data_IF_334995879143
#
_entry.id   IF_334995879143
#
_cell.length_a   1.000
_cell.length_b   1.000
_cell.length_c   1.000
_cell.angle_alpha   90.00
_cell.angle_beta   90.00
_cell.angle_gamma   90.00
#
_symmetry.space_group_name_H-M   'P 1'
#
loop_
_entity.id
_entity.type
_entity.pdbx_description
1 polymer ?
#
# COMPACT_ATOMS: atom_id res chain seq x y z
N UNK A 1 2.84 73.42 -37.16
CA UNK A 1 2.28 74.35 -38.46
C UNK A 1 0.61 74.00 -38.95
N UNK A 2 -0.60 74.18 -38.20
CA UNK A 2 -1.33 75.27 -38.46
C UNK A 2 -2.23 74.85 -39.85
N UNK A 3 -3.39 75.09 -39.98
CA UNK A 3 -4.20 75.61 -40.78
C UNK A 3 -5.59 74.70 -41.01
N UNK A 4 -6.74 74.67 -40.06
CA UNK A 4 -7.87 75.40 -40.37
C UNK A 4 -8.45 75.60 -41.73
N UNK A 5 -9.62 74.97 -41.85
CA UNK A 5 -10.93 75.96 -42.18
C UNK A 5 -12.13 74.85 -42.75
N UNK A 6 -13.62 74.88 -42.17
CA UNK A 6 -14.16 76.28 -41.60
C UNK A 6 -15.37 76.36 -40.76
N UNK A 7 -15.83 77.12 -40.40
CA UNK A 7 -17.10 77.14 -39.17
C UNK A 7 -18.49 77.93 -40.02
N UNK A 8 -19.41 77.44 -39.80
CA UNK A 8 -20.78 78.70 -39.44
C UNK A 8 -21.63 78.07 -38.46
N UNK A 9 -21.90 79.21 -37.60
CA UNK A 9 -22.04 79.96 -37.21
C UNK A 9 -23.92 80.21 -37.20
N UNK A 10 -24.77 80.72 -36.54
CA UNK A 10 -25.31 80.16 -34.89
C UNK A 10 -26.38 80.71 -34.70
N UNK A 11 -26.93 80.71 -33.82
CA UNK A 11 -28.12 81.37 -32.76
C UNK A 11 -28.95 80.45 -32.42
N UNK A 12 -29.45 80.96 -30.68
CA UNK A 12 -29.51 81.90 -29.83
C UNK A 12 -29.46 81.51 -28.54
N UNK A 13 -28.84 81.77 -27.88
CA UNK A 13 -28.89 81.85 -26.23
C UNK A 13 -29.69 82.73 -25.35
N UNK A 14 -29.65 82.17 -24.22
CA UNK A 14 -30.79 82.80 -23.23
C UNK A 14 -30.51 81.97 -22.28
N UNK A 15 -29.53 82.31 -21.53
CA UNK A 15 -29.18 81.54 -19.93
C UNK A 15 -30.44 82.18 -18.89
N UNK A 16 -30.74 81.48 -17.93
CA UNK A 16 -30.66 81.49 -16.96
C UNK A 16 -30.87 80.77 -15.50
N UNK A 17 -29.73 80.07 -15.14
CA UNK A 17 -29.54 79.56 -13.48
C UNK A 17 -30.95 79.52 -12.60
N UNK A 18 -30.88 78.11 -12.59
CA UNK A 18 -31.26 78.01 -10.93
C UNK A 18 -30.64 76.55 -10.31
N UNK A 19 -29.30 76.34 -9.96
CA UNK A 19 -28.39 75.68 -9.35
C UNK A 19 -29.71 74.37 -8.48
N UNK A 20 -29.65 73.14 -8.58
CA UNK A 20 -29.43 71.74 -7.65
C UNK A 20 -29.38 70.72 -7.80
N UNK A 21 -28.06 69.85 -7.27
CA UNK A 21 -27.32 68.78 -7.39
C UNK A 21 -27.91 67.50 -7.74
N UNK A 22 -27.83 67.01 -9.20
CA UNK A 22 -28.28 65.08 -9.35
C UNK A 22 -26.92 64.77 -8.54
N UNK A 23 -28.15 64.23 -7.34
CA UNK A 23 -27.29 63.07 -6.98
C UNK A 23 -26.88 62.22 -7.52
N UNK A 24 -25.83 61.71 -7.15
CA UNK A 24 -24.91 60.03 -7.96
C UNK A 24 -25.58 59.16 -6.86
N UNK A 25 -27.04 58.50 -7.39
CA UNK A 25 -27.61 57.45 -6.82
C UNK A 25 -26.69 56.35 -7.52
N UNK A 26 -25.40 56.30 -7.14
CA UNK A 26 -24.73 54.78 -7.09
C UNK A 26 -26.12 53.67 -6.76
N UNK A 27 -27.25 53.20 -8.06
CA UNK A 27 -27.08 51.67 -7.72
C UNK A 27 -26.02 50.69 -7.53
N UNK A 28 -25.90 50.30 -6.20
CA UNK A 28 -25.27 49.69 -6.18
C UNK A 28 -25.76 48.39 -6.51
N UNK A 29 -25.48 47.19 -7.55
CA UNK A 29 -26.22 46.03 -7.76
C UNK A 29 -25.05 45.39 -6.60
N UNK A 30 -25.83 45.42 -5.58
CA UNK A 30 -25.62 44.76 -4.35
C UNK A 30 -25.48 43.18 -4.82
N UNK A 31 -24.65 43.10 -4.06
CA UNK A 31 -24.10 41.41 -4.10
C UNK A 31 -24.95 40.67 -3.49
N UNK A 32 -26.27 40.31 -4.08
CA UNK A 32 -27.10 38.72 -4.01
C UNK A 32 -25.97 37.49 -3.96
N UNK A 33 -24.45 37.47 -3.91
CA UNK A 33 -24.37 36.25 -2.86
C UNK A 33 -25.09 35.94 -2.56
N UNK A 34 -25.54 35.02 -2.59
CA UNK A 34 -26.66 34.32 -1.52
C UNK A 34 -25.78 33.70 -0.85
N UNK A 35 -25.73 34.18 0.75
CA UNK A 35 -25.31 32.99 1.53
C UNK A 35 -26.20 31.76 1.12
N UNK A 36 -25.78 30.95 0.45
CA UNK A 36 -26.62 29.27 0.44
C UNK A 36 -25.84 28.83 1.63
N UNK A 37 -27.19 29.24 3.19
CA UNK A 37 -26.91 28.18 4.21
C UNK A 37 -26.23 26.62 3.95
N UNK A 38 -25.61 26.78 3.67
CA UNK A 38 -24.99 24.97 3.43
C UNK A 38 -25.83 24.25 4.57
N UNK A 39 -26.36 23.18 3.64
CA UNK A 39 -27.95 22.36 4.12
C UNK A 39 -26.81 21.58 4.66
N UNK A 40 -26.25 21.25 6.35
CA UNK A 40 -25.66 20.81 7.04
C UNK A 40 -26.82 19.15 7.79
N UNK A 41 -26.43 18.06 7.24
CA UNK A 41 -26.79 17.12 7.51
C UNK A 41 -25.70 16.31 8.16
N UNK A 42 -26.51 15.26 9.34
CA UNK A 42 -25.89 14.63 10.29
C UNK A 42 -25.70 12.92 9.40
N UNK A 43 -24.41 12.38 9.70
CA UNK A 43 -24.47 10.57 9.01
C UNK A 43 -23.82 10.33 10.32
N UNK A 44 -24.74 9.32 10.76
CA UNK A 44 -25.17 8.47 11.87
C UNK A 44 -24.30 7.20 11.39
N UNK A 45 -23.37 6.64 12.12
CA UNK A 45 -22.80 4.75 12.11
C UNK A 45 -23.22 4.18 13.53
N UNK A 46 -23.30 3.21 13.47
CA UNK A 46 -23.66 2.20 14.82
C UNK A 46 -22.03 2.22 14.74
N UNK A 47 -21.90 2.13 16.36
CA UNK A 47 -20.38 2.08 17.41
C UNK A 47 -21.14 1.30 18.59
N UNK A 48 -21.13 -0.09 18.20
CA UNK A 48 -21.38 -1.42 19.13
C UNK A 48 -22.88 -0.61 19.62
N UNK A 49 -23.03 -0.54 20.79
CA UNK A 49 -24.53 -0.35 21.65
C UNK A 49 -24.29 1.78 21.20
N UNK A 50 -23.66 2.07 20.74
CA UNK A 50 -23.62 3.79 21.01
C UNK A 50 -23.80 3.97 18.94
N UNK A 51 -24.06 5.23 19.26
CA UNK A 51 -24.20 6.41 17.46
C UNK A 51 -23.13 7.30 17.30
N UNK A 52 -22.18 6.84 16.08
CA UNK A 52 -21.13 7.68 16.01
C UNK A 52 -22.01 8.53 14.98
N UNK A 53 -21.56 10.22 15.22
CA UNK A 53 -22.24 11.09 14.47
C UNK A 53 -21.39 11.97 13.70
N UNK A 54 -21.45 12.27 12.79
CA UNK A 54 -20.65 13.07 11.77
C UNK A 54 -21.42 14.38 11.12
N UNK A 55 -20.86 15.45 11.33
CA UNK A 55 -21.92 16.60 10.33
C UNK A 55 -21.13 16.46 9.12
N UNK A 56 -21.67 16.55 8.04
CA UNK A 56 -21.85 16.88 6.90
C UNK A 56 -22.12 17.77 5.99
N UNK A 57 -21.96 18.50 4.79
CA UNK A 57 -22.04 19.30 3.70
C UNK A 57 -23.25 18.32 2.35
N UNK A 58 -23.91 18.48 3.02
CA UNK A 58 -25.49 18.00 1.84
C UNK A 58 -25.03 17.51 0.58
N UNK A 59 -25.11 19.29 0.36
CA UNK A 59 -25.00 19.34 -0.81
C UNK A 59 -23.40 18.58 -1.65
N UNK A 60 -22.56 18.60 -0.70
CA UNK A 60 -21.40 17.91 -1.25
C UNK A 60 -21.43 16.33 -1.44
N UNK A 61 -21.93 15.81 -0.76
CA UNK A 61 -22.43 14.41 -0.40
C UNK A 61 -23.19 13.73 -1.33
N UNK A 62 -24.54 14.68 -1.56
CA UNK A 62 -25.28 14.71 -3.03
C UNK A 62 -24.47 14.65 -4.21
N UNK A 63 -23.26 15.18 -4.36
CA UNK A 63 -22.90 15.29 -5.62
C UNK A 63 -21.49 14.22 -5.86
N UNK A 64 -21.19 14.20 -5.04
CA UNK A 64 -19.42 13.32 -4.65
C UNK A 64 -20.26 11.94 -4.07
N UNK A 65 -21.01 11.43 -3.53
CA UNK A 65 -21.39 10.38 -2.44
C UNK A 65 -22.87 9.93 -3.29
N UNK A 66 -23.16 8.88 -4.48
CA UNK A 66 -24.30 8.72 -5.06
C UNK A 66 -25.56 7.81 -4.26
N UNK A 67 -24.84 7.26 -3.07
CA UNK A 67 -25.90 6.52 -2.38
C UNK A 67 -26.48 7.32 -1.39
N UNK A 68 -25.68 8.52 -1.58
CA UNK A 68 -26.39 9.68 -0.11
C UNK A 68 -28.12 9.82 -0.11
N UNK A 69 -28.40 9.75 -1.20
CA UNK A 69 -29.33 10.16 -1.81
C UNK A 69 -30.48 9.11 -1.35
N UNK A 70 -30.27 7.80 -0.96
CA UNK A 70 -31.17 6.60 -0.88
C UNK A 70 -30.80 5.85 1.02
N UNK A 71 -29.68 7.19 1.33
CA UNK A 71 -29.82 6.83 2.85
C UNK A 71 -30.76 6.87 4.00
N UNK A 72 -31.54 6.02 4.62
CA UNK A 72 -32.87 6.19 5.60
C UNK A 72 -32.22 7.36 6.22
N UNK A 73 -33.82 7.93 6.24
CA UNK A 73 -33.98 9.09 6.91
C UNK A 73 -34.94 8.88 8.69
N UNK A 74 -34.08 9.14 9.05
CA UNK A 74 -34.35 8.92 10.55
C UNK A 74 -34.15 10.24 11.22
N UNK A 75 -35.21 11.04 11.84
CA UNK A 75 -35.24 12.32 12.85
C UNK A 75 -34.20 13.27 12.19
N UNK A 76 -34.09 13.11 11.26
CA UNK A 76 -33.30 14.13 10.43
C UNK A 76 -31.94 13.99 10.21
N UNK A 77 -31.46 12.77 10.85
CA UNK A 77 -30.01 12.13 10.21
C UNK A 77 -30.10 11.07 9.28
N UNK A 78 -28.92 10.73 8.75
CA UNK A 78 -28.96 10.01 7.47
C UNK A 78 -28.33 8.64 8.41
N UNK A 79 -28.37 7.59 8.64
CA UNK A 79 -28.29 6.36 8.84
C UNK A 79 -26.97 5.61 8.09
N UNK A 80 -26.31 5.16 8.28
CA UNK A 80 -25.75 4.15 7.54
C UNK A 80 -26.48 2.83 7.92
N UNK A 81 -26.75 2.01 7.05
CA UNK A 81 -27.77 0.73 6.97
C UNK A 81 -26.89 -0.45 7.70
N UNK A 82 -27.45 -1.00 8.27
CA UNK A 82 -26.92 -1.99 8.84
C UNK A 82 -25.82 -3.01 8.70
N UNK A 83 -26.29 -3.21 7.00
CA UNK A 83 -24.58 -3.69 5.78
C UNK A 83 -23.95 -2.87 5.83
N UNK A 84 -22.71 -2.99 7.04
CA UNK A 84 -21.53 -2.17 7.24
C UNK A 84 -20.86 -2.69 6.41
N UNK A 85 -20.74 -3.61 5.69
CA UNK A 85 -19.86 -5.16 4.80
C UNK A 85 -18.86 -4.99 6.07
N UNK A 86 -19.29 -5.26 7.34
CA UNK A 86 -18.71 -5.90 8.00
C UNK A 86 -17.35 -4.54 8.65
N UNK A 87 -18.08 -3.40 8.22
CA UNK A 87 -16.70 -2.36 8.99
C UNK A 87 -17.12 -2.17 10.52
N UNK A 88 -16.06 -2.25 11.59
CA UNK A 88 -16.22 -2.47 12.90
C UNK A 88 -15.96 -0.52 13.37
N UNK A 89 -16.73 0.18 13.12
CA UNK A 89 -16.91 1.73 14.07
C UNK A 89 -16.32 1.50 15.85
N UNK A 90 -16.51 0.49 16.04
CA UNK A 90 -15.60 0.10 17.67
C UNK A 90 -14.33 0.58 17.66
N UNK A 91 -13.30 -0.45 16.27
CA UNK A 91 -12.16 0.13 15.89
C UNK A 91 -11.69 1.67 15.98
N UNK A 92 -10.81 2.25 16.21
CA UNK A 92 -10.20 3.51 16.08
C UNK A 92 -9.72 3.98 15.11
N UNK A 93 -9.29 2.98 13.99
CA UNK A 93 -9.19 3.24 12.75
C UNK A 93 -10.00 3.16 11.60
N UNK A 94 -11.31 2.82 11.89
CA UNK A 94 -12.34 2.91 10.97
C UNK A 94 -13.42 4.02 11.71
N UNK A 95 -12.82 4.34 12.25
CA UNK A 95 -13.54 6.26 12.67
C UNK A 95 -12.54 7.14 12.04
N UNK A 96 -11.14 6.76 12.00
CA UNK A 96 -10.37 7.76 11.54
C UNK A 96 -10.31 7.86 9.80
N UNK A 97 -10.73 6.59 9.47
CA UNK A 97 -10.77 6.04 8.31
C UNK A 97 -12.34 6.95 7.43
N UNK A 98 -13.63 6.91 8.52
CA UNK A 98 -14.25 7.77 8.08
C UNK A 98 -14.19 9.10 7.83
N UNK A 99 -13.62 9.58 8.88
CA UNK A 99 -13.12 11.21 8.84
C UNK A 99 -12.14 11.35 7.65
N UNK A 100 -11.07 10.83 7.75
CA UNK A 100 -10.43 10.83 6.55
C UNK A 100 -11.25 10.82 5.35
N UNK A 101 -12.35 9.94 4.95
CA UNK A 101 -12.94 9.87 3.63
C UNK A 101 -13.86 10.99 3.25
N UNK A 102 -14.67 11.65 4.66
CA UNK A 102 -15.34 12.57 4.87
C UNK A 102 -14.40 14.19 4.76
N UNK A 103 -13.48 14.28 5.05
CA UNK A 103 -12.70 15.38 4.96
C UNK A 103 -12.02 15.57 3.30
N UNK A 104 -11.65 14.37 2.71
CA UNK A 104 -11.51 14.48 1.51
C UNK A 104 -13.07 14.33 0.68
N UNK A 105 -14.19 14.40 0.58
CA UNK A 105 -15.27 14.49 0.10
C UNK A 105 -15.97 15.92 0.60
N UNK A 106 -15.32 16.65 1.18
CA UNK A 106 -15.08 18.29 1.60
C UNK A 106 -14.10 18.85 0.77
N UNK A 107 -13.41 18.44 0.12
CA UNK A 107 -12.30 18.70 -0.32
C UNK A 107 -11.34 19.28 0.66
N UNK A 108 -10.79 18.87 1.45
CA UNK A 108 -9.75 19.31 2.35
C UNK A 108 -8.49 18.58 1.95
N UNK A 109 -7.43 19.13 1.76
CA UNK A 109 -6.27 18.65 0.66
C UNK A 109 -5.18 18.20 1.77
N UNK A 110 -4.28 17.39 1.49
CA UNK A 110 -3.24 16.62 2.02
C UNK A 110 -3.33 15.43 2.96
N UNK A 111 -3.32 14.34 2.18
CA UNK A 111 -2.97 13.14 2.69
C UNK A 111 -1.56 12.08 2.50
N UNK A 112 -0.81 12.01 3.79
CA UNK A 112 0.41 11.47 3.54
C UNK A 112 0.28 10.06 3.84
N UNK A 113 0.35 9.23 2.52
CA UNK A 113 -0.39 7.87 2.71
C UNK A 113 0.86 6.96 3.35
N UNK A 114 2.20 7.53 3.67
CA UNK A 114 3.04 6.66 3.71
C UNK A 114 3.09 6.70 5.31
N UNK A 115 2.29 7.63 6.25
CA UNK A 115 2.31 7.23 7.34
C UNK A 115 1.30 6.40 7.98
N UNK A 116 0.16 5.84 6.80
CA UNK A 116 -0.94 4.97 6.82
C UNK A 116 -0.25 3.65 7.52
N UNK A 117 -1.20 3.01 8.16
CA UNK A 117 -1.25 1.45 8.55
C UNK A 117 -2.57 0.77 7.72
N UNK A 118 -1.38 -0.43 6.83
CA UNK A 118 -2.61 -1.54 5.99
C UNK A 118 -3.98 -1.28 6.30
N UNK A 119 -4.61 -1.80 7.51
CA UNK A 119 -5.50 -2.04 8.22
C UNK A 119 -6.09 -0.58 7.96
N UNK A 120 -6.29 0.80 8.59
CA UNK A 120 -6.32 1.95 7.88
C UNK A 120 -6.43 2.47 6.26
N UNK A 121 -5.97 2.10 6.13
CA UNK A 121 -6.22 2.10 4.09
C UNK A 121 -7.15 1.50 3.69
N UNK A 122 -7.33 0.15 4.18
CA UNK A 122 -8.24 -0.81 4.14
C UNK A 122 -9.67 -0.49 4.74
N UNK A 123 -9.61 0.09 5.42
CA UNK A 123 -11.10 0.76 6.17
C UNK A 123 -11.79 2.29 5.04
N UNK A 124 -10.67 2.46 5.11
CA UNK A 124 -10.62 4.16 4.10
C UNK A 124 -11.18 3.49 2.49
N UNK A 125 -11.03 2.69 2.10
CA UNK A 125 -11.37 1.74 0.69
C UNK A 125 -13.05 1.24 1.14
N UNK A 126 -13.03 0.67 2.31
CA UNK A 126 -14.20 -0.03 2.25
C UNK A 126 -15.19 1.14 2.59
N UNK A 127 -14.63 2.16 3.66
CA UNK A 127 -15.76 3.41 3.92
C UNK A 127 -16.12 4.15 2.28
N UNK A 128 -15.01 3.88 1.69
CA UNK A 128 -14.98 4.87 0.29
C UNK A 128 -16.16 4.28 -0.55
N UNK A 129 -16.12 2.72 -0.99
CA UNK A 129 -16.76 1.71 -1.58
C UNK A 129 -18.18 1.65 -0.91
N UNK A 130 -18.48 2.00 0.64
CA UNK A 130 -20.05 2.13 0.58
C UNK A 130 -20.51 3.51 0.88
N UNK A 131 -19.76 4.93 0.74
CA UNK A 131 -20.23 6.05 0.14
C UNK A 131 -20.71 6.32 -1.52
N UNK A 132 -20.16 5.10 -1.95
CA UNK A 132 -20.60 4.91 -3.22
C UNK A 132 -20.37 5.21 -4.38
N UNK A 133 -18.65 5.09 -4.61
CA UNK A 133 -18.40 5.10 -6.18
C UNK A 133 -18.16 3.90 -6.77
N UNK A 134 -19.26 2.77 -7.15
CA UNK A 134 -19.41 1.47 -7.64
C UNK A 134 -19.79 1.60 -8.89
N UNK A 135 -18.68 2.47 -10.01
CA UNK A 135 -19.23 1.90 -11.61
C UNK A 135 -17.50 2.43 -12.69
N UNK A 136 -16.83 2.96 -11.70
CA UNK A 136 -15.59 3.84 -12.02
C UNK A 136 -14.70 3.44 -11.15
N UNK A 137 -14.43 2.28 -10.87
CA UNK A 137 -12.72 1.94 -10.24
C UNK A 137 -12.27 1.61 -11.15
N UNK A 138 -11.29 2.64 -12.27
CA UNK A 138 -10.52 3.08 -13.47
C UNK A 138 -10.94 1.96 -14.43
N UNK A 139 -11.97 2.75 -14.86
CA UNK A 139 -11.59 2.10 -16.53
C UNK A 139 -10.63 2.49 -16.93
N UNK A 140 -10.38 1.10 -17.95
CA UNK A 140 -9.13 0.92 -18.93
C UNK A 140 -8.97 1.83 -19.97
N UNK A 141 -10.25 2.59 -20.23
CA UNK A 141 -10.01 4.43 -21.09
C UNK A 141 -9.97 5.17 -20.79
N UNK A 142 -10.06 5.23 -19.34
CA UNK A 142 -9.35 7.17 -19.59
C UNK A 142 -8.10 7.07 -19.52
N UNK A 143 -8.03 7.97 -20.45
CA UNK A 143 -6.69 8.78 -20.48
C UNK A 143 -6.13 9.33 -19.48
N UNK A 144 -4.66 9.06 -19.03
CA UNK A 144 -3.78 9.47 -18.64
C UNK A 144 -3.91 11.28 -18.30
N UNK A 145 -4.06 11.20 -19.07
CA UNK A 145 -3.85 12.98 -19.44
C UNK A 145 -5.29 13.89 -18.45
N UNK A 146 -5.95 13.47 -18.22
CA UNK A 146 -7.06 13.63 -17.79
C UNK A 146 -6.77 14.57 -16.21
N UNK A 147 -5.33 14.79 -15.76
CA UNK A 147 -5.07 14.91 -14.38
C UNK A 147 -5.13 16.18 -14.59
N UNK A 148 -6.25 16.85 -13.95
CA UNK A 148 -6.21 18.45 -13.56
C UNK A 148 -7.59 18.95 -14.03
N UNK A 149 -8.35 18.46 -12.75
CA UNK A 149 -9.88 19.46 -12.15
C UNK A 149 -10.09 18.79 -11.05
N UNK A 150 -9.61 19.15 -9.74
CA UNK A 150 -10.28 19.40 -8.78
C UNK A 150 -11.87 19.77 -8.76
N UNK A 151 -12.71 18.97 -8.78
CA UNK A 151 -14.23 18.87 -8.73
C UNK A 151 -15.01 18.76 -10.05
N UNK A 152 -14.47 17.75 -11.02
CA UNK A 152 -14.91 17.28 -11.78
C UNK A 152 -15.51 15.91 -11.56
N UNK A 153 -16.56 15.57 -12.23
CA UNK A 153 -17.22 14.28 -12.04
C UNK A 153 -16.78 12.92 -12.54
N UNK A 154 -14.93 13.63 -12.78
CA UNK A 154 -14.29 12.59 -12.99
C UNK A 154 -12.58 12.55 -12.78
N UNK A 155 -12.43 13.14 -11.63
CA UNK A 155 -11.54 13.37 -10.59
C UNK A 155 -11.69 12.11 -9.75
N UNK A 156 -10.17 11.16 -9.71
CA UNK A 156 -9.96 10.46 -8.87
C UNK A 156 -10.20 10.21 -7.59
N UNK A 157 -11.29 10.11 -6.57
CA UNK A 157 -11.31 10.14 -5.79
C UNK A 157 -9.99 9.76 -4.40
N UNK A 158 -9.20 9.05 -5.04
CA UNK A 158 -7.75 9.43 -4.33
C UNK A 158 -6.52 9.70 -5.32
N UNK A 159 -5.95 10.76 -5.18
CA UNK A 159 -4.10 10.55 -5.87
C UNK A 159 -3.69 9.15 -6.15
N UNK A 160 -3.99 8.61 -7.39
CA UNK A 160 -3.61 7.23 -7.51
C UNK A 160 -1.97 7.27 -7.32
N UNK A 161 -1.04 8.33 -7.47
CA UNK A 161 0.47 7.84 -7.72
C UNK A 161 0.50 8.24 -6.62
N UNK A 162 -0.08 9.06 -5.23
CA UNK A 162 0.07 9.47 -3.99
C UNK A 162 0.08 7.65 -3.00
N UNK A 163 -0.98 6.91 -3.31
CA UNK A 163 -1.86 6.31 -2.77
C UNK A 163 -0.66 4.75 -3.41
N UNK A 164 -0.02 4.97 -4.53
CA UNK A 164 0.25 3.66 -5.00
C UNK A 164 1.59 3.64 -4.73
N UNK A 165 2.56 5.04 -4.45
CA UNK A 165 3.96 4.90 -3.96
C UNK A 165 3.56 4.45 -2.25
N UNK A 166 2.77 4.87 -1.45
CA UNK A 166 2.50 4.77 -0.24
C UNK A 166 2.33 2.89 0.09
N UNK A 167 1.51 2.13 -0.38
CA UNK A 167 1.17 1.05 -0.42
C UNK A 167 2.68 0.28 -0.69
N UNK A 168 3.31 0.64 -1.92
CA UNK A 168 4.20 0.01 -2.22
C UNK A 168 5.99 0.32 -1.73
N UNK A 169 5.73 1.23 -0.67
CA UNK A 169 6.46 1.63 0.12
C UNK A 169 6.15 0.63 1.71
N UNK A 170 4.80 0.25 1.53
CA UNK A 170 4.68 -0.86 2.82
C UNK A 170 4.90 -2.16 2.28
N UNK A 171 4.44 -2.66 0.85
CA UNK A 171 5.13 -4.14 0.64
C UNK A 171 6.38 -4.48 0.70
N UNK A 172 7.00 -3.41 0.10
CA UNK A 172 8.63 -3.13 0.27
C UNK A 172 8.54 -3.67 1.66
N UNK A 173 8.02 -2.82 2.18
CA UNK A 173 8.44 -2.85 4.22
C UNK A 173 8.58 -4.50 4.04
N UNK A 174 7.33 -4.90 4.38
CA UNK A 174 6.26 -6.25 4.89
C UNK A 174 7.59 -7.03 4.14
N UNK A 175 8.26 -7.30 3.04
CA UNK A 175 8.89 -8.22 2.47
C UNK A 175 10.42 -8.07 3.18
N UNK A 176 11.10 -7.11 3.71
CA UNK A 176 12.43 -6.73 3.57
C UNK A 176 12.57 -6.73 5.26
N UNK A 177 11.44 -6.62 6.59
CA UNK A 177 11.57 -6.34 7.70
C UNK A 177 10.13 -7.32 8.88
N UNK A 178 9.59 -7.52 8.23
CA UNK A 178 8.29 -8.42 9.08
C UNK A 178 8.00 -7.00 9.81
N UNK A 179 7.71 -6.06 9.78
CA UNK A 179 7.41 -4.90 10.36
C UNK A 179 5.99 -4.17 10.62
N UNK A 180 5.72 -4.72 8.81
CA UNK A 180 4.62 -4.42 8.48
C UNK A 180 3.07 -5.03 8.74
N UNK A 181 2.82 -4.89 10.49
CA UNK A 181 1.33 -5.98 10.76
C UNK A 181 0.36 -5.46 9.98
N UNK A 182 -0.42 -6.68 9.50
CA UNK A 182 -1.77 -6.57 8.72
C UNK A 182 -1.52 -5.83 7.20
N UNK A 183 -0.05 -6.36 6.81
CA UNK A 183 0.26 -5.89 5.69
C UNK A 183 -0.22 -6.97 3.97
N UNK A 184 -1.28 -7.90 4.69
CA UNK A 184 -2.07 -8.64 3.76
C UNK A 184 -3.37 -8.31 3.27
N UNK A 185 -3.55 -7.32 4.03
CA UNK A 185 -4.63 -6.31 3.98
C UNK A 185 -4.35 -5.21 2.74
N UNK A 186 -2.91 -4.85 2.31
CA UNK A 186 -3.16 -4.28 1.15
C UNK A 186 -2.89 -5.24 -0.07
N UNK A 187 -3.82 -6.56 0.01
CA UNK A 187 -4.08 -6.84 -1.10
C UNK A 187 -5.04 -7.02 -1.85
N UNK A 188 -6.35 -6.80 -0.80
CA UNK A 188 -7.68 -6.12 -1.35
C UNK A 188 -7.79 -4.48 -1.78
N UNK A 189 -6.68 -3.68 -0.67
CA UNK A 189 -6.53 -2.78 -0.92
C UNK A 189 -6.06 -2.30 -2.50
N UNK A 190 -4.77 -3.10 -2.89
CA UNK A 190 -4.77 -3.27 -4.55
C UNK A 190 -5.27 -3.41 -5.12
N UNK A 191 -6.14 -4.32 -5.22
CA UNK A 191 -6.83 -4.99 -5.89
C UNK A 191 -8.28 -3.92 -6.31
N UNK A 192 -8.54 -3.50 -5.78
CA UNK A 192 -9.59 -2.52 -5.13
C UNK A 192 -8.94 -1.26 -6.17
N UNK A 193 -7.71 -0.94 -6.37
CA UNK A 193 -7.20 0.25 -6.64
C UNK A 193 -6.81 -0.41 -8.17
N UNK A 194 -6.59 -1.66 -8.58
CA UNK A 194 -6.55 -1.94 -9.81
C UNK A 194 -4.56 -1.70 -9.70
N UNK A 195 -3.59 -2.31 -9.26
CA UNK A 195 -2.53 -2.14 -8.42
C UNK A 195 -1.40 -3.38 -8.59
N UNK A 196 -1.77 -3.66 -10.06
CA UNK A 196 -1.24 -5.18 -10.27
C UNK A 196 0.38 -5.20 -9.97
N UNK A 197 1.28 -4.52 -10.54
CA UNK A 197 2.78 -4.78 -9.65
C UNK A 197 2.55 -4.76 -8.13
N UNK A 198 1.52 -4.17 -7.54
CA UNK A 198 1.46 -3.91 -6.23
C UNK A 198 0.87 -5.90 -5.61
N UNK A 199 -0.27 -5.96 -6.24
CA UNK A 199 -0.37 -7.39 -6.25
C UNK A 199 0.49 -8.41 -6.37
N UNK A 200 1.43 -8.14 -7.40
CA UNK A 200 2.17 -9.44 -7.51
C UNK A 200 3.31 -9.06 -6.25
N UNK A 201 3.89 -8.37 -5.84
CA UNK A 201 4.87 -8.23 -4.98
C UNK A 201 4.30 -8.25 -3.84
N UNK A 202 3.09 -8.79 -3.63
CA UNK A 202 2.37 -9.07 -2.01
C UNK A 202 2.43 -10.51 -2.26
N UNK A 203 2.02 -11.20 -3.23
CA UNK A 203 1.89 -12.49 -3.59
C UNK A 203 3.54 -12.82 -3.79
N UNK A 204 4.52 -12.04 -4.00
CA UNK A 204 6.17 -12.45 -4.00
C UNK A 204 6.25 -12.53 -2.13
N UNK A 205 6.13 -11.75 -1.49
CA UNK A 205 6.23 -12.08 -0.20
C UNK A 205 5.28 -13.06 0.48
N UNK A 206 4.17 -13.52 0.26
CA UNK A 206 3.23 -14.49 0.84
C UNK A 206 3.97 -15.63 0.52
N UNK A 207 4.74 -16.00 -0.93
CA UNK A 207 5.35 -17.12 -0.92
C UNK A 207 6.03 -17.49 0.06
N UNK A 208 7.06 -16.36 1.31
CA UNK A 208 8.08 -16.75 2.22
C UNK A 208 7.51 -16.83 3.11
N UNK A 209 5.98 -16.66 3.46
CA UNK A 209 4.88 -17.15 4.92
C UNK A 209 4.26 -18.56 4.71
N UNK A 210 4.33 -18.95 3.69
CA UNK A 210 3.89 -20.96 3.09
C UNK A 210 4.50 -21.82 3.58
N UNK A 211 3.49 -22.49 4.18
CA UNK A 211 4.41 -24.16 4.41
C UNK A 211 3.60 -24.54 3.22
N UNK A 212 4.71 -26.34 3.23
CA UNK A 212 4.34 -26.79 2.22
C UNK A 212 2.97 -27.42 1.71
N UNK A 213 2.23 -27.78 3.18
CA UNK A 213 1.13 -28.27 3.22
C UNK A 213 -0.50 -27.51 3.58
N UNK A 214 -0.08 -26.07 3.93
CA UNK A 214 -1.05 -24.93 4.42
C UNK A 214 -1.58 -24.33 3.20
N UNK A 215 -2.31 -24.54 2.61
CA UNK A 215 -2.90 -23.47 1.76
C UNK A 215 -3.77 -22.24 2.58
N UNK A 216 -3.82 -22.32 3.51
CA UNK A 216 -4.05 -21.22 4.76
C UNK A 216 -3.40 -20.16 6.03
N UNK A 217 -4.24 -19.04 6.17
CA UNK A 217 -3.31 -18.15 6.31
C UNK A 217 -2.18 -18.42 7.40
N UNK A 218 -0.86 -17.75 7.44
CA UNK A 218 -0.14 -17.73 8.23
C UNK A 218 0.20 -17.56 9.69
N UNK A 219 0.66 -18.71 10.31
CA UNK A 219 0.30 -17.89 11.83
C UNK A 219 0.30 -16.64 12.63
N UNK A 220 1.82 -16.34 11.83
CA UNK A 220 2.28 -14.30 12.39
C UNK A 220 1.04 -13.69 11.72
N UNK A 221 0.12 -14.01 11.13
CA UNK A 221 -0.64 -12.68 10.49
C UNK A 221 -2.27 -13.37 11.14
N UNK A 222 -2.21 -14.33 11.78
CA UNK A 222 -3.53 -14.65 12.35
C UNK A 222 -4.03 -14.14 13.50
N UNK A 223 -3.16 -13.30 14.50
CA UNK A 223 -3.83 -12.80 15.08
C UNK A 223 -3.95 -11.28 15.18
N UNK A 224 -3.64 -10.81 13.96
CA UNK A 224 -3.45 -9.57 12.96
C UNK A 224 -4.89 -9.18 12.27
N UNK A 225 -4.99 -10.51 11.69
CA UNK A 225 -6.57 -10.64 10.69
C UNK A 225 -7.52 -11.48 10.86
N UNK A 226 -8.60 -10.59 10.93
CA UNK A 226 -9.87 -11.24 11.09
C UNK A 226 -10.37 -11.77 10.47
N UNK A 227 -11.55 -13.31 10.49
CA UNK A 227 -11.39 -14.52 10.09
C UNK A 227 -12.22 -14.18 8.31
N UNK A 228 -13.04 -12.76 8.92
CA UNK A 228 -13.59 -11.72 8.09
C UNK A 228 -12.87 -11.64 6.92
N UNK A 229 -11.56 -11.17 7.09
CA UNK A 229 -10.89 -10.34 6.06
C UNK A 229 -10.04 -11.19 5.33
N UNK A 230 -9.46 -12.36 6.45
CA UNK A 230 -9.14 -13.51 5.46
C UNK A 230 -9.73 -14.04 4.54
N UNK A 231 -11.15 -14.38 4.60
CA UNK A 231 -11.63 -15.21 3.65
C UNK A 231 -11.90 -14.12 2.58
N UNK A 232 -12.21 -12.85 2.96
CA UNK A 232 -11.60 -11.66 1.55
C UNK A 232 -10.41 -11.69 0.82
N UNK A 233 -9.56 -11.93 1.55
CA UNK A 233 -8.42 -12.38 0.87
C UNK A 233 -7.99 -13.88 0.02
N UNK A 234 -8.98 -14.65 0.47
CA UNK A 234 -8.91 -15.89 -0.12
C UNK A 234 -9.76 -15.92 -1.39
N UNK A 235 -10.41 -15.25 -1.30
CA UNK A 235 -11.51 -15.02 -2.54
C UNK A 235 -10.64 -14.06 -3.57
N UNK A 236 -9.69 -13.84 -3.07
CA UNK A 236 -8.87 -13.47 -4.95
C UNK A 236 -7.78 -14.01 -5.25
N UNK A 237 -7.92 -15.63 -5.00
CA UNK A 237 -7.45 -16.50 -5.44
C UNK A 237 -6.02 -16.80 -5.28
N UNK A 238 -5.16 -15.58 -4.26
CA UNK A 238 -3.66 -15.39 -4.29
C UNK A 238 -3.01 -16.68 -3.84
N UNK A 239 -3.31 -18.00 -3.59
CA UNK A 239 -2.66 -19.17 -3.07
C UNK A 239 -3.18 -20.26 -4.27
N UNK A 240 -2.66 -20.12 -5.39
CA UNK A 240 -2.46 -21.25 -6.42
C UNK A 240 -1.47 -21.80 -6.28
N UNK A 241 -0.96 -22.90 -7.49
CA UNK A 241 0.32 -23.72 -7.91
C UNK A 241 0.81 -22.66 -8.07
N UNK A 242 0.80 -21.47 -8.66
CA UNK A 242 2.23 -21.06 -9.06
C UNK A 242 3.10 -20.54 -7.94
N UNK A 243 2.07 -19.61 -6.36
CA UNK A 243 2.43 -19.77 -5.47
C UNK A 243 3.97 -20.71 -4.85
N UNK A 244 2.93 -22.26 -5.00
CA UNK A 244 3.44 -23.04 -4.43
C UNK A 244 5.20 -23.31 -5.31
N UNK A 245 4.80 -23.29 -6.28
CA UNK A 245 5.78 -23.38 -7.14
C UNK A 245 7.12 -23.18 -7.25
N UNK A 246 6.86 -21.22 -6.67
CA UNK A 246 7.41 -20.26 -6.31
C UNK A 246 8.39 -20.86 -4.90
N UNK A 247 7.27 -21.24 -3.88
CA UNK A 247 8.17 -21.50 -2.73
C UNK A 247 8.90 -22.82 -2.99
N UNK A 248 8.72 -23.46 -3.79
CA UNK A 248 9.73 -24.69 -3.89
C UNK A 248 10.92 -24.28 -4.91
N UNK A 249 10.67 -23.15 -5.49
CA UNK A 249 11.62 -22.91 -6.15
C UNK A 249 13.47 -22.09 -5.46
N UNK A 250 12.48 -21.75 -4.07
CA UNK A 250 13.35 -20.87 -3.04
C UNK A 250 13.75 -21.73 -2.21
N UNK A 251 13.16 -22.80 -1.81
CA UNK A 251 13.61 -24.06 -0.81
C UNK A 251 14.74 -24.57 -1.65
N UNK A 252 15.01 -25.08 -3.16
CA UNK A 252 15.54 -25.75 -3.84
C UNK A 252 16.75 -24.62 -3.95
N UNK A 253 16.75 -23.57 -3.95
CA UNK A 253 18.07 -22.79 -4.26
C UNK A 253 18.63 -22.78 -2.91
N UNK A 254 17.82 -22.59 -1.82
CA UNK A 254 18.79 -22.61 -0.26
C UNK A 254 19.62 -23.61 -0.26
N UNK A 255 18.73 -24.74 -0.13
CA UNK A 255 19.16 -26.29 0.15
C UNK A 255 20.46 -26.46 -1.02
N UNK A 256 20.23 -25.70 -2.02
CA UNK A 256 21.48 -25.95 -3.25
C UNK A 256 22.52 -25.13 -2.58
N UNK A 257 22.19 -24.18 -2.63
CA UNK A 257 22.98 -23.19 -1.42
C UNK A 257 24.26 -23.97 -0.56
N UNK A 258 23.41 -24.76 0.24
CA UNK A 258 23.91 -25.20 1.70
C UNK A 258 24.38 -26.38 1.59
N UNK A 259 24.13 -27.13 0.01
CA UNK A 259 25.31 -28.32 -0.19
C UNK A 259 26.00 -27.82 -1.12
N UNK A 260 26.35 -26.77 -1.76
CA UNK A 260 27.58 -26.80 -2.71
C UNK A 260 28.58 -25.99 -1.00
N UNK A 261 27.93 -25.15 -0.03
CA UNK A 261 28.92 -24.76 1.27
C UNK A 261 29.47 -26.09 1.89
N UNK A 262 28.62 -27.32 1.88
CA UNK A 262 29.28 -28.53 2.42
C UNK A 262 29.87 -29.08 1.94
N UNK A 263 29.81 -28.93 0.71
CA UNK A 263 30.95 -29.54 -0.65
C UNK A 263 32.38 -29.10 -0.42
N UNK A 264 32.05 -27.51 -0.38
CA UNK A 264 33.26 -26.60 -0.34
C UNK A 264 34.26 -26.74 1.13
N UNK A 265 33.90 -26.76 2.18
CA UNK A 265 34.32 -26.79 3.26
C UNK A 265 34.97 -27.86 3.52
N UNK A 266 34.35 -29.57 2.99
CA UNK A 266 34.58 -31.43 3.01
C UNK A 266 35.99 -31.12 2.29
N UNK A 267 35.75 -30.42 0.88
CA UNK A 267 37.11 -30.73 -0.13
C UNK A 267 38.27 -29.92 0.39
N UNK A 268 37.90 -28.12 0.41
CA UNK A 268 39.32 -27.63 1.36
C UNK A 268 39.96 -28.25 2.37
N UNK A 269 39.03 -29.09 3.31
CA UNK A 269 39.81 -29.30 4.29
C UNK A 269 40.40 -30.60 3.95
N UNK A 270 39.73 -31.38 3.27
CA UNK A 270 40.63 -32.80 2.41
C UNK A 270 41.99 -32.15 1.73
N UNK A 271 42.74 -31.05 1.63
CA UNK A 271 43.43 -30.16 0.39
C UNK A 271 43.02 -30.79 -1.13
N UNK A 272 41.42 -30.92 -1.30
CA UNK A 272 40.96 -30.94 -2.48
C UNK A 272 41.11 -29.56 -3.24
N UNK A 273 41.54 -29.03 -4.41
CA UNK A 273 41.20 -27.89 -5.03
C UNK A 273 39.88 -28.19 -5.97
N UNK A 274 38.82 -27.27 -5.82
CA UNK A 274 37.57 -27.31 -7.03
C UNK A 274 38.51 -26.91 -8.30
N UNK A 275 37.51 -27.75 -9.16
CA UNK A 275 37.57 -27.74 -10.33
C UNK A 275 37.14 -26.17 -11.15
N UNK A 276 37.72 -25.61 -11.91
CA UNK A 276 37.47 -23.95 -12.09
C UNK A 276 35.73 -23.85 -12.50
N UNK A 277 34.88 -25.16 -13.38
CA UNK A 277 33.56 -25.27 -13.43
C UNK A 277 33.09 -25.22 -12.19
N UNK A 278 33.56 -25.86 -10.88
CA UNK A 278 32.97 -25.87 -9.57
C UNK A 278 33.27 -24.78 -8.95
N UNK A 279 34.19 -23.89 -8.98
CA UNK A 279 34.87 -22.62 -8.68
C UNK A 279 33.65 -21.52 -8.44
N UNK A 280 33.35 -21.80 -10.01
CA UNK A 280 32.02 -20.58 -10.71
C UNK A 280 30.76 -20.65 -10.28
N UNK A 281 30.77 -22.27 -10.01
CA UNK A 281 29.39 -22.63 -9.43
C UNK A 281 29.26 -21.76 -7.77
N UNK A 282 30.53 -22.55 -7.04
CA UNK A 282 30.46 -21.33 -5.41
C UNK A 282 30.30 -20.22 -5.75
N UNK A 283 31.07 -19.46 -7.25
CA UNK A 283 31.04 -18.08 -7.26
C UNK A 283 29.48 -17.21 -7.30
N UNK A 284 28.60 -18.34 -7.85
CA UNK A 284 27.09 -17.86 -8.77
C UNK A 284 26.55 -17.65 -6.93
N UNK A 285 26.53 -19.09 -6.75
CA UNK A 285 25.75 -18.84 -5.12
C UNK A 285 26.33 -18.36 -3.83
N UNK A 286 27.84 -17.40 -4.36
CA UNK A 286 27.68 -16.59 -3.01
C UNK A 286 28.57 -17.29 -2.20
N UNK A 287 28.85 -18.71 -2.16
CA UNK A 287 29.56 -19.95 -1.31
C UNK A 287 31.06 -19.59 -1.16
N UNK A 288 31.76 -19.15 -2.32
CA UNK A 288 33.04 -18.57 -2.35
C UNK A 288 33.74 -17.58 -1.15
N UNK A 289 34.56 -18.37 -0.40
CA UNK A 289 35.46 -17.40 0.71
C UNK A 289 35.95 -16.38 -0.21
N UNK A 290 36.03 -15.13 0.79
CA UNK A 290 36.57 -14.02 0.18
C UNK A 290 37.83 -14.11 1.17
N UNK A 291 38.60 -12.45 0.72
CA UNK A 291 40.44 -12.79 1.79
C UNK A 291 39.96 -11.89 3.62
N UNK A 292 38.50 -12.06 3.36
CA UNK A 292 38.73 -11.58 4.91
C UNK A 292 37.79 -12.72 6.05
N UNK A 293 37.20 -13.26 5.51
CA UNK A 293 36.37 -15.10 5.48
C UNK A 293 37.08 -15.57 6.69
N UNK A 294 36.78 -16.06 7.80
CA UNK A 294 37.58 -16.83 9.12
C UNK A 294 37.10 -17.91 7.80
N UNK A 295 37.91 -19.40 7.92
CA UNK A 295 37.52 -20.50 7.47
C UNK A 295 36.72 -21.11 8.16
N UNK A 296 35.24 -21.50 7.70
CA UNK A 296 34.61 -22.59 8.31
C UNK A 296 34.71 -24.06 8.19
N UNK A 297 34.88 -24.66 9.25
CA UNK A 297 35.87 -26.02 9.55
C UNK A 297 34.34 -27.11 8.80
N UNK A 298 34.30 -28.27 8.67
CA UNK A 298 33.29 -28.80 7.65
C UNK A 298 32.50 -29.15 9.70
N UNK A 299 33.32 -29.77 10.50
CA UNK A 299 32.69 -30.34 11.57
C UNK A 299 32.24 -29.67 12.16
N UNK A 300 32.37 -27.57 12.24
CA UNK A 300 31.71 -26.45 13.00
C UNK A 300 30.58 -26.57 11.84
N UNK A 301 30.48 -26.60 10.54
CA UNK A 301 29.68 -26.66 9.56
C UNK A 301 28.14 -27.45 10.15
N UNK A 302 28.90 -28.67 10.09
CA UNK A 302 27.74 -29.94 10.47
C UNK A 302 27.00 -30.02 11.31
N UNK A 303 27.59 -30.05 12.34
CA UNK A 303 27.26 -29.49 13.82
C UNK A 303 25.86 -28.48 13.79
N UNK A 304 26.37 -27.03 13.20
CA UNK A 304 25.18 -26.52 12.99
C UNK A 304 24.03 -27.28 12.03
N UNK A 305 24.48 -27.63 11.04
CA UNK A 305 23.27 -27.90 9.87
C UNK A 305 22.65 -29.10 10.91
N UNK A 306 22.69 -29.94 12.10
CA UNK A 306 22.40 -30.67 12.64
C UNK A 306 21.15 -29.84 13.80
N UNK A 307 21.73 -29.30 14.76
CA UNK A 307 21.73 -28.42 15.30
C UNK A 307 20.11 -27.13 14.82
N UNK A 308 20.55 -26.96 13.54
CA UNK A 308 19.37 -26.76 13.02
C UNK A 308 18.40 -26.88 12.60
N UNK A 309 18.30 -28.92 12.66
CA UNK A 309 17.81 -29.55 11.77
C UNK A 309 17.07 -29.34 10.13
N UNK A 310 18.27 -29.15 9.42
CA UNK A 310 18.46 -29.30 8.24
C UNK A 310 19.28 -30.35 7.67
N UNK A 311 19.75 -31.05 8.31
CA UNK A 311 20.28 -32.37 7.83
C UNK A 311 19.30 -33.55 8.04
N UNK A 312 19.17 -34.35 6.52
CA UNK A 312 20.18 -34.28 5.53
C UNK A 312 19.34 -33.37 4.80
N UNK A 313 20.51 -32.14 3.91
CA UNK A 313 19.84 -31.20 3.12
C UNK A 313 19.32 -31.67 1.71
N UNK A 314 17.94 -32.34 2.21
CA UNK A 314 16.98 -32.36 1.42
C UNK A 314 15.59 -31.32 0.95
N UNK A 315 15.79 -30.66 0.04
CA UNK A 315 14.86 -29.55 -0.21
C UNK A 315 13.13 -30.29 -0.05
N UNK A 316 13.00 -31.70 -0.57
CA UNK A 316 11.68 -32.69 -0.38
C UNK A 316 11.21 -32.97 1.01
N UNK A 317 12.30 -32.30 2.03
CA UNK A 317 11.85 -33.09 3.27
C UNK A 317 11.39 -31.40 4.28
N UNK A 318 11.58 -30.12 3.27
CA UNK A 318 11.40 -29.26 4.13
C UNK A 318 9.60 -28.78 4.22
N UNK A 319 9.23 -29.47 5.10
CA UNK A 319 7.90 -28.31 5.14
C UNK A 319 7.67 -27.38 5.46
N UNK A 320 8.44 -26.30 6.29
CA UNK A 320 8.22 -25.40 7.04
C UNK A 320 8.57 -24.37 6.14
N UNK A 321 8.54 -22.90 6.90
CA UNK A 321 8.16 -21.65 6.10
C UNK A 321 9.45 -21.22 5.62
N UNK A 322 10.01 -20.41 4.17
CA UNK A 322 11.16 -20.04 3.36
C UNK A 322 11.63 -19.14 4.67
N UNK A 323 10.45 -18.35 5.79
CA UNK A 323 11.62 -17.37 6.36
C UNK A 323 12.15 -18.26 7.49
N UNK A 324 11.64 -19.59 7.97
CA UNK A 324 11.74 -19.95 9.06
C UNK A 324 13.48 -20.83 8.79
N UNK A 325 13.81 -21.60 7.47
CA UNK A 325 15.20 -21.58 7.04
C UNK A 325 15.71 -20.46 6.68
N UNK A 326 15.50 -19.28 6.43
CA UNK A 326 16.51 -18.15 6.84
C UNK A 326 16.95 -17.86 8.06
N UNK A 327 16.14 -17.82 8.84
CA UNK A 327 15.99 -17.35 10.59
C UNK A 327 16.98 -18.41 10.64
N UNK A 328 16.83 -19.76 10.43
CA UNK A 328 18.12 -21.16 10.71
C UNK A 328 19.34 -20.80 10.30
N UNK A 329 19.30 -20.63 9.24
CA UNK A 329 20.91 -19.90 8.24
C UNK A 329 21.67 -18.77 9.08
N UNK A 330 20.38 -17.85 9.86
CA UNK A 330 21.12 -16.75 10.32
C UNK A 330 21.50 -17.01 11.94
N UNK A 331 20.85 -17.73 12.40
CA UNK A 331 21.43 -18.46 13.66
C UNK A 331 22.60 -18.99 13.76
N UNK A 332 22.87 -19.69 12.39
CA UNK A 332 23.86 -20.67 12.23
C UNK A 332 25.16 -19.39 12.25
N UNK A 333 25.13 -18.79 11.48
CA UNK A 333 26.25 -17.31 10.86
C UNK A 333 26.38 -17.06 12.49
N UNK A 334 25.04 -16.28 13.15
CA UNK A 334 25.69 -15.73 14.51
C UNK A 334 26.62 -16.26 15.44
N UNK A 335 26.06 -17.70 15.53
CA UNK A 335 26.93 -18.80 16.19
C UNK A 335 28.46 -18.91 15.23
N UNK A 336 28.88 -18.82 14.27
CA UNK A 336 29.67 -19.28 14.09
C UNK A 336 30.99 -18.31 13.86
N UNK A 337 30.64 -16.71 14.12
CA UNK A 337 31.33 -15.41 13.37
C UNK A 337 32.54 -15.29 14.86
N UNK A 338 32.38 -16.42 15.49
CA UNK A 338 32.66 -15.85 16.75
C UNK A 338 34.57 -14.90 16.48
N UNK A 339 34.96 -13.85 16.93
CA UNK A 339 35.64 -13.36 17.03
C UNK A 339 35.95 -12.44 15.32
N UNK A 340 35.45 -12.89 14.08
CA UNK A 340 35.41 -11.79 13.32
C UNK A 340 33.76 -11.70 12.30
N UNK A 341 34.04 -10.67 11.56
CA UNK A 341 32.93 -10.06 11.02
C UNK A 341 32.42 -10.90 9.37
N UNK A 342 33.12 -11.90 9.06
CA UNK A 342 32.72 -12.69 7.95
C UNK A 342 33.07 -14.19 7.86
N UNK A 343 32.26 -15.02 7.71
CA UNK A 343 33.24 -16.25 6.78
C UNK A 343 31.75 -16.91 5.20
N UNK A 344 32.27 -18.13 5.06
CA UNK A 344 31.28 -18.10 3.51
C UNK A 344 29.55 -18.09 4.28
N UNK A 345 29.44 -18.87 5.00
CA UNK A 345 27.99 -18.61 5.61
C UNK A 345 27.28 -17.14 5.58
N UNK A 346 28.08 -15.82 6.02
CA UNK A 346 27.70 -14.53 5.50
C UNK A 346 27.71 -13.99 4.41
N UNK A 347 28.42 -14.72 3.59
CA UNK A 347 27.53 -14.95 2.23
C UNK A 347 26.85 -15.40 1.43
N UNK A 348 26.55 -16.62 1.73
CA UNK A 348 25.33 -17.08 1.42
C UNK A 348 24.22 -16.65 2.09
N UNK A 349 23.98 -16.46 3.16
CA UNK A 349 23.28 -15.70 4.17
C UNK A 349 22.63 -14.30 3.52
N UNK A 350 23.70 -13.25 3.08
CA UNK A 350 23.42 -12.47 2.52
C UNK A 350 23.15 -12.15 1.35
N UNK A 351 23.46 -13.82 0.35
CA UNK A 351 22.85 -13.66 -0.80
C UNK A 351 21.55 -14.41 -1.22
N UNK A 352 21.23 -15.06 -0.47
CA UNK A 352 20.12 -15.71 -0.20
C UNK A 352 19.18 -14.62 0.48
N UNK A 353 19.20 -13.91 1.23
CA UNK A 353 18.43 -12.57 2.31
C UNK A 353 18.15 -11.80 0.78
N UNK A 354 19.46 -11.50 -0.38
CA UNK A 354 18.91 -10.58 -1.72
C UNK A 354 17.99 -11.25 -1.95
N UNK A 355 18.23 -12.30 -2.38
CA UNK A 355 17.49 -13.27 -3.70
C UNK A 355 16.24 -13.39 -2.79
N UNK A 356 15.58 -13.66 -2.06
CA UNK A 356 14.07 -13.28 -1.49
C UNK A 356 14.11 -12.16 -0.94
N UNK A 357 14.52 -10.95 -0.72
CA UNK A 357 14.56 -9.82 -0.02
C UNK A 357 14.12 -8.84 -1.28
N UNK A 358 15.19 -8.64 -2.25
CA UNK A 358 15.37 -7.75 -2.82
C UNK A 358 14.47 -8.07 -4.17
N UNK A 359 14.23 -6.74 -5.45
CA UNK A 359 13.72 -7.32 -6.34
C UNK A 359 14.65 -7.64 -7.85
N UNK A 360 14.08 -8.58 -8.63
CA UNK A 360 15.02 -9.08 -9.65
C UNK A 360 15.01 -8.07 -10.64
N UNK A 361 16.42 -7.64 -10.60
CA UNK A 361 16.56 -6.08 -11.41
C UNK A 361 16.33 -6.26 -12.72
#
# INVERSE_FOLDING_TARGET
MAKYKGTTTEKESSTSTRYRPYITHNISHGASRLNRVKRTSVLCVPKGDGILSSPVDEDRMNRICPPWRHFELLGGRKRMANDTNGIDFRNERAKDALRIVLDIVHGKEVMNYEEFSPRLLFYILEVHAWLGHPKVTYSSYMDPTMVGTQGAPSSPFFDKVAISRGIFGMARKAKYLYRVKEWLLLTPVAEKLRLQDITQLILDNLCLFCRADMRELPEEVRDCIEDRDWARIQDLGLIDNTLLDKREFYVDKIIKGLRLLSHQVLYMEGGILPTGNIFHTYQDYKVAACSYCRSLSCDEFQRELISARLWPLRAETYQERIIDLLHAIRNMEERTLVGRNCNQLTHLYDHLRKMCTEPER
#
